data_IF_906081318538
#
_entry.id   IF_906081318538
#
_cell.length_a   1.000
_cell.length_b   1.000
_cell.length_c   1.000
_cell.angle_alpha   90.00
_cell.angle_beta   90.00
_cell.angle_gamma   90.00
#
_symmetry.space_group_name_H-M   'P 1'
#
loop_
_entity.id
_entity.type
_entity.pdbx_description
1 polymer ?
#
# COMPACT_ATOMS: atom_id res chain seq x y z
N UNK A 1 6.46 6.58 -5.31
CA UNK A 1 5.79 5.38 -4.53
C UNK A 1 5.21 4.80 -6.33
N UNK A 2 4.92 3.10 -5.84
CA UNK A 2 4.56 2.53 -6.90
C UNK A 2 3.32 1.66 -6.36
N UNK A 3 2.53 0.60 -7.07
CA UNK A 3 2.41 -0.75 -6.87
C UNK A 3 3.06 -1.56 -6.61
N UNK A 4 2.87 -2.48 -6.08
CA UNK A 4 3.56 -3.86 -5.67
C UNK A 4 3.43 -4.67 -6.48
N UNK A 5 4.51 -5.44 -7.12
CA UNK A 5 4.76 -6.20 -7.70
C UNK A 5 4.01 -8.04 -7.57
N UNK A 6 3.54 -8.00 -6.06
CA UNK A 6 2.91 -8.62 -6.03
C UNK A 6 1.31 -8.52 -6.00
N UNK A 7 1.16 -7.52 -6.78
CA UNK A 7 -0.69 -7.32 -6.67
C UNK A 7 -0.90 -8.35 -7.62
N UNK A 8 -2.33 -8.84 -7.39
CA UNK A 8 -3.06 -9.39 -8.49
C UNK A 8 -3.89 -8.62 -9.66
N UNK A 9 -4.34 -7.14 -9.67
CA UNK A 9 -4.70 -6.52 -10.83
C UNK A 9 -3.58 -6.36 -11.53
N UNK A 10 -3.63 -6.19 -13.21
CA UNK A 10 -3.13 -6.11 -14.26
C UNK A 10 -2.69 -4.79 -14.59
N UNK A 11 -3.41 -4.05 -14.04
CA UNK A 11 -3.01 -2.91 -13.99
C UNK A 11 -2.51 -1.76 -13.32
N UNK A 12 -1.73 -2.67 -11.65
CA UNK A 12 -0.94 -2.41 -11.11
C UNK A 12 0.15 -3.11 -11.15
N UNK A 13 0.13 -3.72 -11.74
CA UNK A 13 1.26 -4.62 -12.53
C UNK A 13 2.11 -3.70 -13.40
N UNK A 14 1.49 -3.17 -14.51
CA UNK A 14 1.67 -2.75 -15.72
C UNK A 14 2.05 -1.45 -15.14
N UNK A 15 1.45 -0.63 -14.08
CA UNK A 15 2.31 0.64 -13.17
C UNK A 15 3.25 0.36 -12.54
N UNK A 16 3.29 -0.75 -12.03
CA UNK A 16 4.56 -0.97 -11.49
C UNK A 16 5.91 -1.11 -12.48
N UNK A 17 5.81 -2.42 -13.46
CA UNK A 17 6.80 -2.49 -14.40
C UNK A 17 7.14 -1.15 -15.40
N UNK A 18 6.41 -0.08 -15.71
CA UNK A 18 6.42 1.23 -16.20
C UNK A 18 7.07 1.72 -14.97
N UNK A 19 7.14 1.29 -14.04
CA UNK A 19 7.77 2.77 -13.13
C UNK A 19 9.36 2.21 -12.90
N UNK A 20 9.59 0.86 -12.78
CA UNK A 20 10.59 0.45 -12.71
C UNK A 20 11.55 0.68 -13.88
N UNK A 21 10.94 0.94 -15.11
CA UNK A 21 11.65 1.09 -16.26
C UNK A 21 11.88 2.15 -16.70
N UNK A 22 10.98 3.74 -15.91
CA UNK A 22 10.86 5.19 -15.40
C UNK A 22 12.17 5.83 -14.50
N UNK A 23 12.13 4.64 -14.03
CA UNK A 23 12.84 5.48 -12.46
C UNK A 23 14.65 4.78 -12.60
N UNK A 24 14.83 4.08 -13.98
CA UNK A 24 16.30 3.64 -13.63
C UNK A 24 17.58 4.88 -13.53
N UNK A 25 18.56 4.58 -13.03
CA UNK A 25 19.46 5.07 -12.70
C UNK A 25 19.81 6.60 -14.30
N UNK A 26 20.21 7.32 -13.47
CA UNK A 26 19.77 8.75 -13.99
C UNK A 26 18.77 9.64 -14.53
N UNK A 27 17.51 8.48 -13.54
CA UNK A 27 16.08 9.63 -13.45
C UNK A 27 15.68 10.41 -13.18
N UNK A 28 16.79 10.83 -12.23
CA UNK A 28 16.58 11.73 -10.70
C UNK A 28 15.95 11.27 -9.55
N UNK A 29 15.09 9.69 -9.96
CA UNK A 29 14.59 9.53 -8.50
C UNK A 29 15.03 8.76 -7.40
N UNK A 30 15.36 9.14 -6.32
CA UNK A 30 16.21 8.17 -5.26
C UNK A 30 15.84 7.75 -4.79
N UNK A 31 14.31 7.79 -4.21
CA UNK A 31 14.08 6.32 -3.39
C UNK A 31 12.80 5.97 -4.26
N UNK A 32 12.70 4.84 -4.31
CA UNK A 32 11.65 3.68 -5.46
C UNK A 32 10.96 3.17 -3.97
N UNK A 33 9.72 3.14 -4.07
CA UNK A 33 8.89 2.46 -2.81
C UNK A 33 7.83 1.84 -3.18
N UNK A 34 7.30 0.91 -2.70
CA UNK A 34 5.52 0.16 -3.08
C UNK A 34 5.09 -0.55 -1.58
N UNK A 35 3.49 0.12 -2.03
CA UNK A 35 2.49 0.05 -1.88
C UNK A 35 1.58 -1.15 -1.59
N UNK A 36 1.06 -1.29 -0.70
CA UNK A 36 0.23 -2.66 -0.98
C UNK A 36 -1.48 -1.80 -1.00
N UNK A 37 -2.63 -2.54 -1.89
CA UNK A 37 -3.91 -1.99 -1.81
C UNK A 37 -4.55 -2.95 -1.51
N UNK A 38 -5.65 -2.83 -0.95
CA UNK A 38 -6.64 -3.76 -0.05
C UNK A 38 -7.06 -4.22 -1.41
N UNK A 39 -8.18 -5.27 -1.66
CA UNK A 39 -8.94 -5.96 -2.54
C UNK A 39 -7.85 -6.50 -4.28
N UNK A 40 -6.42 -6.60 -3.89
CA UNK A 40 -5.71 -6.58 -5.11
C UNK A 40 -4.44 -7.33 -4.53
N UNK A 41 -4.06 -6.62 -3.42
CA UNK A 41 -2.27 -7.37 -3.12
C UNK A 41 -2.66 -8.37 -2.22
N UNK A 42 -3.58 -8.68 -1.19
CA UNK A 42 -3.65 -9.93 -0.77
C UNK A 42 -3.70 -11.29 -1.54
N UNK A 43 -4.44 -10.71 -2.69
CA UNK A 43 -5.30 -12.21 -3.42
C UNK A 43 -3.25 -12.49 -4.45
N UNK A 44 -2.50 -11.93 -4.02
CA UNK A 44 -0.85 -11.93 -4.86
C UNK A 44 -0.48 -13.73 -4.20
N UNK A 45 -1.06 -14.27 -4.60
CA UNK A 45 -0.85 -15.86 -3.81
C UNK A 45 0.23 -16.10 -3.69
N UNK A 46 1.04 -16.14 -5.16
CA UNK A 46 2.40 -16.53 -5.89
C UNK A 46 3.49 -15.63 -5.13
N UNK A 47 3.58 -14.86 -4.79
CA UNK A 47 4.30 -13.49 -4.24
C UNK A 47 3.94 -12.57 -3.03
N UNK A 48 4.26 -12.85 -2.10
CA UNK A 48 3.13 -11.99 -0.58
C UNK A 48 3.86 -11.00 -0.65
N UNK A 49 3.40 -9.93 -0.22
CA UNK A 49 3.99 -8.74 0.16
C UNK A 49 4.75 -8.03 1.35
N UNK A 50 5.91 -8.14 1.18
CA UNK A 50 6.44 -7.88 2.29
C UNK A 50 7.23 -6.71 2.57
N UNK A 51 6.65 -6.10 3.91
CA UNK A 51 7.04 -4.54 3.81
C UNK A 51 8.01 -4.88 4.83
N UNK A 52 9.62 -3.99 4.57
CA UNK A 52 10.32 -3.57 5.39
C UNK A 52 10.58 -1.84 5.71
N UNK A 53 9.72 -1.08 5.40
CA UNK A 53 9.15 0.16 5.74
C UNK A 53 8.26 0.30 6.14
N UNK A 54 8.23 0.80 7.40
CA UNK A 54 7.03 1.31 8.05
C UNK A 54 6.61 3.00 8.18
N UNK A 55 5.58 3.32 8.04
CA UNK A 55 5.01 4.97 8.73
C UNK A 55 3.98 4.99 9.65
N UNK A 56 4.52 5.64 11.03
CA UNK A 56 3.64 5.34 11.87
C UNK A 56 2.61 6.36 11.46
N UNK A 57 1.39 6.13 11.95
CA UNK A 57 -0.21 6.99 11.71
C UNK A 57 -0.72 7.06 13.13
N UNK A 58 -1.05 8.10 13.04
CA UNK A 58 -2.27 8.75 14.42
C UNK A 58 -3.59 7.75 13.86
N UNK A 59 -4.49 7.81 14.58
CA UNK A 59 -6.17 7.79 14.33
C UNK A 59 -6.97 8.49 13.52
N UNK A 60 -6.33 9.63 13.45
CA UNK A 60 -7.05 11.02 12.56
C UNK A 60 -6.33 10.21 11.03
N UNK A 61 -5.30 10.20 11.39
CA UNK A 61 -4.60 10.06 9.82
C UNK A 61 -5.65 8.57 9.01
N UNK A 62 -6.12 7.38 9.97
CA UNK A 62 -6.94 6.48 9.19
C UNK A 62 -7.84 6.68 9.16
N UNK A 63 -9.01 7.77 9.94
CA UNK A 63 -10.28 8.70 9.24
C UNK A 63 -10.59 9.44 8.38
N UNK A 64 -9.09 10.50 8.51
CA UNK A 64 -8.57 11.20 6.74
C UNK A 64 -8.90 10.66 5.47
N UNK A 65 -8.01 9.45 5.85
CA UNK A 65 -7.67 8.11 4.64
C UNK A 65 -8.99 7.54 4.07
N UNK A 66 -9.82 7.15 5.35
CA UNK A 66 -11.14 6.87 4.60
C UNK A 66 -12.44 7.88 4.45
N UNK A 67 -12.22 9.09 4.84
CA UNK A 67 -13.16 9.78 4.31
C UNK A 67 -12.95 10.29 2.96
N UNK A 68 -11.34 10.19 2.40
CA UNK A 68 -10.72 10.54 1.24
C UNK A 68 -11.06 9.08 0.24
N UNK A 69 -11.30 8.00 0.58
CA UNK A 69 -11.66 7.21 -0.54
C UNK A 69 -13.29 6.71 -0.26
N UNK A 70 -14.01 7.42 0.50
CA UNK A 70 -15.59 7.22 0.52
C UNK A 70 -15.47 8.68 -0.81
N UNK A 71 -14.94 9.23 -1.03
CA UNK A 71 -14.95 9.93 -2.43
C UNK A 71 -15.10 9.13 -3.61
N UNK A 72 -14.93 8.15 -3.86
CA UNK A 72 -14.57 7.42 -4.62
C UNK A 72 -15.81 6.18 -4.48
N UNK A 73 -17.07 6.83 -4.67
CA UNK A 73 -18.48 6.00 -4.40
C UNK A 73 -18.16 4.60 -4.46
N UNK A 74 -18.19 3.97 -6.06
CA UNK A 74 -17.91 3.05 -6.06
C UNK A 74 -17.07 1.60 -5.57
N UNK A 75 -15.97 2.13 -4.64
CA UNK A 75 -14.80 1.44 -4.63
C UNK A 75 -14.98 1.60 -3.24
N UNK A 76 -15.64 1.82 -2.30
CA UNK A 76 -15.97 1.64 -0.74
C UNK A 76 -17.40 0.92 -0.73
N UNK A 77 -16.69 -0.34 0.23
CA UNK A 77 -18.25 -1.17 0.36
C UNK A 77 -18.17 -1.74 1.68
N UNK A 78 -19.38 -2.44 2.26
CA UNK A 78 -19.73 -2.61 3.88
C UNK A 78 -18.75 -3.67 4.18
N UNK A 79 -18.22 -4.33 5.57
CA UNK A 79 -17.82 -5.05 6.04
C UNK A 79 -18.50 -6.72 5.51
N UNK A 80 -17.64 -7.53 5.07
CA UNK A 80 -16.46 -8.27 5.21
C UNK A 80 -15.85 -7.96 3.79
N UNK A 81 -16.19 -6.85 2.81
CA UNK A 81 -15.23 -6.65 1.66
C UNK A 81 -14.04 -5.85 2.12
N UNK A 82 -12.74 -6.26 1.89
CA UNK A 82 -11.71 -5.18 1.83
C UNK A 82 -11.49 -3.79 1.79
N UNK A 83 -12.24 -3.20 1.11
CA UNK A 83 -12.14 -2.02 1.04
C UNK A 83 -13.80 -1.59 2.17
N UNK A 84 -13.87 -2.27 2.96
CA UNK A 84 -14.37 -1.32 4.09
C UNK A 84 -13.63 -0.50 5.45
N UNK A 85 -14.28 0.70 5.86
CA UNK A 85 -14.02 1.09 6.94
C UNK A 85 -13.30 0.26 7.70
N UNK A 86 -13.88 -0.79 8.31
CA UNK A 86 -13.15 -1.87 9.44
C UNK A 86 -11.56 -2.71 8.74
N UNK A 87 -12.07 -3.16 7.38
CA UNK A 87 -10.56 -3.54 6.62
C UNK A 87 -10.02 -2.56 6.88
N UNK A 88 -9.76 -1.58 6.04
CA UNK A 88 -8.68 -0.17 6.34
C UNK A 88 -7.98 -0.38 7.64
N UNK A 89 -9.09 -0.64 8.36
CA UNK A 89 -8.36 0.43 10.33
C UNK A 89 -7.81 -1.20 10.52
N UNK A 90 -8.26 -2.29 10.73
CA UNK A 90 -7.54 -3.27 11.00
C UNK A 90 -6.26 -4.12 9.95
N UNK A 91 -6.24 -3.55 9.03
CA UNK A 91 -4.87 -3.16 7.72
C UNK A 91 -3.83 -2.58 8.71
N UNK A 92 -4.37 -1.56 8.89
CA UNK A 92 -2.88 -0.10 9.66
C UNK A 92 -3.13 -0.70 11.15
N UNK A 93 -3.57 -1.48 11.73
CA UNK A 93 -3.61 -1.97 13.28
C UNK A 93 -2.48 -3.19 13.22
N UNK A 94 -2.66 -3.71 12.51
CA UNK A 94 -1.96 -5.00 11.75
C UNK A 94 -0.43 -4.74 11.49
N UNK A 95 0.01 -3.59 10.36
CA UNK A 95 1.25 -2.91 10.53
C UNK A 95 1.51 -2.33 11.31
N UNK A 96 0.81 -1.42 12.37
CA UNK A 96 1.37 -1.12 13.78
C UNK A 96 1.92 -2.06 14.33
N UNK A 97 1.01 -3.16 14.60
CA UNK A 97 1.71 -4.88 15.22
C UNK A 97 3.09 -4.78 15.13
N UNK A 98 3.29 -4.94 13.68
CA UNK A 98 4.45 -5.15 13.20
C UNK A 98 6.25 -4.51 13.20
N UNK A 99 5.66 -3.32 13.76
CA UNK A 99 6.61 -1.94 13.96
C UNK A 99 6.26 -1.81 15.42
N UNK A 100 5.59 -1.73 16.55
CA UNK A 100 5.50 -1.48 17.47
C UNK A 100 4.27 -0.34 17.83
N UNK A 101 4.14 0.04 17.27
CA UNK A 101 3.28 1.19 16.78
C UNK A 101 1.24 0.49 16.88
N UNK A 102 0.78 1.66 17.62
CA UNK A 102 -0.76 1.66 17.29
C UNK A 102 -1.72 1.43 15.76
N UNK A 103 -1.26 2.18 15.25
CA UNK A 103 -1.48 2.36 13.17
C UNK A 103 -0.02 2.17 12.90
N UNK A 104 0.01 1.40 11.52
CA UNK A 104 1.43 2.60 10.60
C UNK A 104 0.38 1.90 9.45
N UNK A 105 0.95 2.63 8.21
CA UNK A 105 1.48 2.09 6.86
C UNK A 105 2.74 1.28 6.58
N UNK A 106 2.53 0.28 5.33
CA UNK A 106 3.45 -0.53 5.53
C UNK A 106 3.80 -0.37 3.67
N UNK A 107 5.37 -0.31 3.74
CA UNK A 107 6.09 -0.26 2.03
C UNK A 107 7.11 -1.22 1.92
N UNK A 108 7.46 -1.40 0.81
CA UNK A 108 8.38 -2.02 0.48
C UNK A 108 9.42 -1.18 -0.54
N UNK A 109 10.58 -0.81 0.50
CA UNK A 109 11.85 -0.09 -0.59
C UNK A 109 12.04 -1.01 -1.69
N UNK A 110 12.01 -0.42 -2.46
CA UNK A 110 12.64 -1.60 -3.78
C UNK A 110 14.25 -0.70 -4.24
N UNK A 111 14.44 0.78 -3.75
CA UNK A 111 15.70 1.19 -3.85
C UNK A 111 15.70 2.37 -3.29
N UNK A 112 16.81 2.88 -2.93
CA UNK A 112 17.24 3.90 -2.19
C UNK A 112 18.61 4.16 -2.39
N UNK A 113 18.92 5.77 -2.53
CA UNK A 113 20.24 5.86 -2.60
C UNK A 113 20.14 7.28 -1.32
N UNK A 114 21.84 6.62 -0.77
CA UNK A 114 21.82 7.96 0.61
C UNK A 114 22.60 8.93 0.17
#
# INVERSE_FOLDING_TARGET
FTHSDSDSNIDHKIVYNSTIIATRPNSGVEHLVSYEVLSSTEWGFKNSFTPNLFYKLSKEDIKTKIEALRHYTSEMQPFPHPRSDTAIESLAQFRGAQCGHKYAEAFRTIRSFL
#
